data_IF_651375183474
#
_entry.id   IF_651375183474
#
_cell.length_a   1.000
_cell.length_b   1.000
_cell.length_c   1.000
_cell.angle_alpha   90.00
_cell.angle_beta   90.00
_cell.angle_gamma   90.00
#
_symmetry.space_group_name_H-M   'P 1'
#
loop_
_entity.id
_entity.type
_entity.pdbx_description
1 polymer ?
#
# COMPACT_ATOMS: atom_id res chain seq x y z
N UNK A 1 -16.56 -16.16 -35.01
CA UNK A 1 -16.85 -14.90 -33.92
C UNK A 1 -17.91 -15.29 -33.46
N UNK A 2 -18.03 -15.85 -31.94
CA UNK A 2 -19.08 -16.12 -31.42
C UNK A 2 -19.25 -14.75 -30.61
N UNK A 3 -20.14 -14.20 -31.07
CA UNK A 3 -21.12 -12.96 -30.18
C UNK A 3 -21.54 -13.84 -28.84
N UNK A 4 -21.23 -14.09 -28.17
CA UNK A 4 -21.86 -14.08 -26.87
C UNK A 4 -23.12 -13.18 -26.25
N UNK A 5 -24.61 -13.61 -26.50
CA UNK A 5 -25.66 -12.49 -26.51
C UNK A 5 -25.14 -11.65 -24.59
N UNK A 6 -25.30 -10.31 -25.13
CA UNK A 6 -25.10 -9.66 -23.39
C UNK A 6 -26.28 -9.68 -23.05
N UNK A 7 -26.08 -10.72 -22.01
CA UNK A 7 -27.17 -10.91 -20.78
C UNK A 7 -27.82 -9.77 -20.64
N UNK A 8 -29.13 -9.49 -20.86
CA UNK A 8 -29.89 -8.29 -20.26
C UNK A 8 -29.81 -8.19 -18.86
N UNK A 9 -29.71 -8.84 -18.49
CA UNK A 9 -28.82 -8.58 -16.81
C UNK A 9 -27.78 -8.27 -16.52
N UNK A 10 -27.44 -7.99 -17.06
CA UNK A 10 -26.20 -6.99 -17.09
C UNK A 10 -26.03 -5.70 -17.51
N UNK A 11 -27.40 -5.12 -18.18
CA UNK A 11 -27.59 -3.88 -18.35
C UNK A 11 -28.43 -2.90 -16.54
N UNK A 12 -28.95 -3.80 -15.83
CA UNK A 12 -29.60 -3.20 -14.68
C UNK A 12 -28.88 -3.67 -13.10
N UNK A 13 -28.51 -2.65 -12.46
CA UNK A 13 -28.24 -3.11 -10.92
C UNK A 13 -28.90 -3.43 -10.09
N UNK A 14 -30.31 -4.00 -10.01
CA UNK A 14 -31.35 -4.61 -9.69
C UNK A 14 -30.23 -5.65 -7.95
N UNK A 15 -30.89 -5.57 -7.08
CA UNK A 15 -30.23 -6.46 -5.34
C UNK A 15 -29.95 -7.75 -6.11
N UNK A 16 -28.95 -8.05 -6.15
CA UNK A 16 -28.73 -9.58 -6.35
C UNK A 16 -28.36 -10.54 -5.35
N UNK A 17 -28.56 -11.57 -4.96
CA UNK A 17 -28.39 -12.32 -3.98
C UNK A 17 -26.99 -12.53 -3.60
N UNK A 18 -26.19 -12.10 -2.78
CA UNK A 18 -24.81 -12.27 -2.23
C UNK A 18 -24.32 -13.66 -1.66
N UNK A 19 -23.80 -14.30 -3.00
CA UNK A 19 -23.21 -15.54 -3.01
C UNK A 19 -21.65 -15.31 -3.03
N UNK A 20 -21.23 -15.97 -2.49
CA UNK A 20 -19.49 -16.44 -2.86
C UNK A 20 -19.30 -16.37 -4.34
N UNK A 21 -18.00 -15.86 -4.83
CA UNK A 21 -17.79 -15.68 -6.40
C UNK A 21 -17.07 -16.83 -6.14
N UNK A 22 -17.26 -17.58 -7.70
CA UNK A 22 -15.97 -18.59 -7.81
C UNK A 22 -14.44 -17.99 -8.15
N UNK A 23 -13.52 -18.50 -7.25
CA UNK A 23 -12.15 -18.15 -7.18
C UNK A 23 -11.58 -18.59 -8.42
N UNK A 24 -12.18 -19.19 -9.59
CA UNK A 24 -11.02 -19.56 -10.48
C UNK A 24 -12.36 -18.93 -11.93
N UNK A 25 -12.95 -18.16 -11.52
CA UNK A 25 -13.80 -16.97 -12.79
C UNK A 25 -12.80 -16.31 -13.56
N UNK A 26 -12.69 -17.19 -14.92
CA UNK A 26 -12.08 -16.54 -16.18
C UNK A 26 -11.92 -15.09 -16.21
N UNK A 27 -11.00 -14.71 -16.36
CA UNK A 27 -11.31 -13.08 -16.09
C UNK A 27 -11.74 -12.04 -15.39
N UNK A 28 -11.63 -12.17 -14.68
CA UNK A 28 -12.24 -11.60 -13.15
C UNK A 28 -11.30 -10.44 -13.25
N UNK A 29 -11.22 -9.46 -13.24
CA UNK A 29 -10.75 -8.08 -13.24
C UNK A 29 -11.72 -6.91 -12.71
N UNK A 30 -10.60 -6.34 -11.91
CA UNK A 30 -10.98 -4.69 -11.27
C UNK A 30 -12.29 -3.93 -11.90
N UNK A 31 -13.18 -3.89 -11.17
CA UNK A 31 -14.22 -3.20 -11.87
C UNK A 31 -14.28 -1.86 -11.64
N UNK A 32 -14.68 -1.10 -12.37
CA UNK A 32 -14.97 0.81 -12.32
C UNK A 32 -15.24 1.08 -10.81
N UNK A 33 -16.39 0.57 -9.92
CA UNK A 33 -16.44 0.57 -8.52
C UNK A 33 -15.53 0.69 -7.76
N UNK A 34 -14.33 -0.34 -7.86
CA UNK A 34 -13.03 -0.81 -7.24
C UNK A 34 -12.03 0.29 -7.35
N UNK A 35 -12.12 0.47 -9.07
CA UNK A 35 -10.85 1.32 -9.05
C UNK A 35 -11.32 3.03 -8.75
N UNK A 36 -12.90 3.13 -8.48
CA UNK A 36 -12.84 4.44 -8.08
C UNK A 36 -12.72 4.40 -6.36
N UNK A 37 -13.32 3.51 -5.65
CA UNK A 37 -13.15 2.83 -4.25
C UNK A 37 -11.45 3.39 -4.34
N UNK A 38 -10.54 2.82 -4.90
CA UNK A 38 -9.26 2.60 -4.75
C UNK A 38 -8.25 4.16 -5.18
N UNK A 39 -9.00 4.64 -5.65
CA UNK A 39 -8.71 6.50 -5.89
C UNK A 39 -8.92 7.12 -4.89
N UNK A 40 -9.90 6.79 -4.13
CA UNK A 40 -9.71 7.89 -3.13
C UNK A 40 -8.80 8.02 -1.72
N UNK A 41 -8.07 6.74 -1.96
CA UNK A 41 -6.71 6.53 -0.91
C UNK A 41 -5.81 7.52 -1.69
N UNK A 42 -5.59 8.01 -2.67
CA UNK A 42 -4.97 9.17 -2.99
C UNK A 42 -4.45 10.62 -2.57
N UNK A 43 -5.64 10.85 -2.12
CA UNK A 43 -5.69 11.75 -1.18
C UNK A 43 -5.23 11.16 0.62
N UNK A 44 -5.30 10.60 0.84
CA UNK A 44 -4.65 9.97 2.38
C UNK A 44 -3.50 9.54 2.40
N UNK A 45 -2.38 9.16 1.25
CA UNK A 45 -1.44 9.19 0.99
C UNK A 45 -0.60 10.41 0.90
N UNK A 46 -1.31 11.35 -0.04
CA UNK A 46 -0.80 12.88 -0.32
C UNK A 46 -1.03 13.50 1.10
N UNK A 47 -2.08 12.99 2.35
CA UNK A 47 -1.57 14.15 3.36
C UNK A 47 -0.79 12.91 3.99
N UNK A 48 -0.47 12.49 4.06
CA UNK A 48 0.19 11.49 4.86
C UNK A 48 1.88 11.83 4.65
N UNK A 49 2.31 11.78 2.90
CA UNK A 49 3.23 12.25 2.98
C UNK A 49 3.72 13.75 2.97
N UNK A 50 2.37 14.47 2.41
CA UNK A 50 2.97 15.60 2.96
C UNK A 50 2.84 15.94 4.12
N UNK A 51 2.53 15.39 5.64
CA UNK A 51 2.89 15.37 6.88
C UNK A 51 4.24 14.48 7.16
N UNK A 52 4.46 13.56 6.62
CA UNK A 52 5.89 13.00 6.95
C UNK A 52 7.02 14.16 6.48
N UNK A 53 6.49 14.44 4.79
CA UNK A 53 7.35 15.18 4.25
C UNK A 53 8.30 16.56 5.25
N UNK A 54 6.68 17.19 5.69
CA UNK A 54 7.09 18.34 6.77
C UNK A 54 7.86 18.54 8.13
N UNK A 55 7.40 16.94 8.78
CA UNK A 55 7.86 16.33 10.00
C UNK A 55 9.54 15.89 9.99
N UNK A 56 9.90 15.90 8.64
CA UNK A 56 11.16 15.35 8.11
C UNK A 56 12.08 16.25 7.93
N UNK A 57 11.59 17.48 7.33
CA UNK A 57 12.45 18.69 6.56
C UNK A 57 12.46 19.60 8.29
N UNK A 58 11.54 19.45 8.71
CA UNK A 58 11.78 20.08 10.39
C UNK A 58 12.86 19.44 11.18
N UNK A 59 13.02 18.06 11.07
CA UNK A 59 14.01 17.47 12.09
C UNK A 59 13.16 16.75 12.73
N UNK A 60 11.78 16.30 12.94
CA UNK A 60 10.92 16.01 13.76
C UNK A 60 11.12 14.29 13.16
N UNK A 61 11.97 13.73 13.14
CA UNK A 61 11.88 12.36 12.88
C UNK A 61 10.86 11.20 13.61
N UNK A 62 11.04 11.63 14.85
CA UNK A 62 10.24 10.52 15.41
C UNK A 62 8.34 10.62 15.25
N UNK A 63 8.35 12.02 15.18
CA UNK A 63 6.92 12.61 14.84
C UNK A 63 6.52 11.75 13.78
N UNK A 64 7.33 11.99 12.85
CA UNK A 64 7.15 12.22 11.29
C UNK A 64 6.87 10.29 10.89
N UNK A 65 7.99 9.46 11.48
CA UNK A 65 7.88 8.22 11.57
C UNK A 65 7.38 7.16 12.67
N UNK A 66 6.52 7.50 13.39
CA UNK A 66 5.65 7.09 13.98
C UNK A 66 4.49 7.45 13.08
N UNK A 67 4.14 8.94 13.51
CA UNK A 67 2.75 9.23 12.54
C UNK A 67 2.76 8.49 11.03
N UNK A 68 3.54 8.51 10.28
CA UNK A 68 3.56 8.03 9.27
C UNK A 68 3.22 6.95 9.38
N UNK A 69 3.76 6.11 10.26
CA UNK A 69 3.96 4.40 10.09
C UNK A 69 2.19 4.25 10.56
N UNK A 70 1.69 5.03 12.03
CA UNK A 70 0.38 4.70 11.98
C UNK A 70 -0.64 4.87 10.71
N UNK A 71 -0.45 5.88 10.46
CA UNK A 71 -1.02 6.88 9.37
C UNK A 71 -1.16 5.38 7.83
N UNK A 72 0.18 4.90 7.54
CA UNK A 72 0.10 4.15 6.69
C UNK A 72 -0.67 2.65 6.93
N UNK A 73 -0.41 2.10 8.11
CA UNK A 73 -1.29 1.17 8.40
C UNK A 73 -2.44 1.32 8.31
N UNK A 74 -3.03 2.47 8.71
CA UNK A 74 -4.49 2.59 9.02
C UNK A 74 -4.90 2.51 7.48
N UNK A 75 -4.25 3.54 6.37
CA UNK A 75 -4.83 3.75 5.15
C UNK A 75 -4.90 2.21 4.42
N UNK A 76 -3.50 1.62 4.88
CA UNK A 76 -3.91 0.61 3.98
C UNK A 76 -4.70 -0.93 4.43
N UNK A 77 -4.60 -0.71 6.02
CA UNK A 77 -5.59 -1.60 6.46
C UNK A 77 -7.38 -1.37 6.34
N UNK A 78 -7.64 -0.24 5.84
CA UNK A 78 -9.36 0.13 5.75
C UNK A 78 -9.59 -0.40 4.08
N UNK A 79 -8.14 -0.26 3.04
CA UNK A 79 -8.51 -0.19 2.02
C UNK A 79 -8.35 -2.13 1.80
N UNK A 80 -7.62 -2.99 2.05
CA UNK A 80 -7.38 -4.72 2.83
C UNK A 80 -9.16 -4.92 3.00
N UNK A 81 -9.53 -4.74 4.18
CA UNK A 81 -10.76 -4.42 4.57
C UNK A 81 -11.95 -4.93 3.09
N UNK A 82 -12.13 -4.08 2.63
CA UNK A 82 -13.15 -3.53 1.38
C UNK A 82 -12.51 -4.50 0.20
N UNK A 83 -11.22 -4.89 0.41
CA UNK A 83 -10.82 -5.26 -1.03
C UNK A 83 -11.22 -6.77 -1.28
N UNK A 84 -10.44 -7.38 -0.16
CA UNK A 84 -11.06 -9.21 0.01
C UNK A 84 -12.59 -9.56 0.37
N UNK A 85 -12.74 -8.42 0.94
CA UNK A 85 -14.47 -8.85 0.87
C UNK A 85 -15.08 -8.46 -0.35
N UNK A 86 -14.58 -7.66 -1.30
CA UNK A 86 -15.38 -7.23 -2.75
C UNK A 86 -14.98 -8.37 -3.71
N UNK A 87 -13.21 -8.83 -3.65
CA UNK A 87 -12.94 -10.08 -4.26
C UNK A 87 -14.07 -11.58 -4.04
N UNK A 88 -14.45 -11.85 -2.97
CA UNK A 88 -15.33 -12.47 -2.43
C UNK A 88 -16.26 -12.61 -2.78
N UNK A 89 -17.12 -11.40 -2.71
CA UNK A 89 -18.67 -11.37 -2.32
C UNK A 89 -19.06 -9.83 -3.59
N UNK A 90 -18.12 -9.11 -4.14
CA UNK A 90 -18.36 -8.01 -4.99
C UNK A 90 -20.10 -8.57 -6.17
N UNK A 91 -21.14 -8.12 -5.69
CA UNK A 91 -22.47 -8.28 -6.48
C UNK A 91 -22.88 -7.48 -8.02
N UNK A 92 -22.07 -6.32 -7.86
CA UNK A 92 -22.59 -4.91 -8.50
C UNK A 92 -23.86 -4.82 -8.57
N UNK A 93 -24.37 -4.75 -7.05
CA UNK A 93 -26.23 -4.31 -7.43
C UNK A 93 -26.03 -2.74 -6.70
N UNK A 94 -27.22 -1.99 -6.63
CA UNK A 94 -27.37 -0.94 -6.24
C UNK A 94 -27.42 -0.62 -4.90
N UNK A 95 -27.19 -1.35 -4.01
CA UNK A 95 -26.73 -1.51 -2.01
C UNK A 95 -25.37 -1.44 -2.49
N UNK A 96 -24.65 -2.67 -2.99
CA UNK A 96 -23.62 -2.64 -2.90
C UNK A 96 -22.63 -1.36 -3.09
N UNK A 97 -23.07 -0.67 -4.24
CA UNK A 97 -22.68 0.58 -4.71
C UNK A 97 -22.98 1.70 -3.59
N UNK A 98 -23.90 2.11 -3.12
CA UNK A 98 -24.13 2.71 -2.17
C UNK A 98 -23.86 2.56 -0.77
N UNK A 99 -23.74 1.23 -0.47
CA UNK A 99 -22.68 0.97 0.42
C UNK A 99 -20.64 1.08 0.58
N UNK A 100 -20.14 1.32 -0.97
CA UNK A 100 -19.00 1.39 -1.40
C UNK A 100 -18.82 2.88 -1.28
N UNK A 101 -20.10 3.53 -1.77
CA UNK A 101 -19.61 5.06 -1.02
C UNK A 101 -20.04 5.77 0.01
N UNK A 102 -20.39 4.87 1.06
CA UNK A 102 -20.79 5.07 2.51
C UNK A 102 -18.85 4.92 3.16
N UNK A 103 -18.37 3.80 2.32
CA UNK A 103 -17.10 3.25 2.86
C UNK A 103 -15.92 4.63 2.22
N UNK A 104 -16.10 4.89 1.17
CA UNK A 104 -15.43 6.41 0.59
C UNK A 104 -15.28 7.60 1.48
N UNK A 105 -16.80 7.56 1.79
CA UNK A 105 -16.97 9.07 2.79
C UNK A 105 -16.24 8.45 3.87
N UNK A 106 -15.90 7.57 4.17
CA UNK A 106 -15.60 7.16 5.79
C UNK A 106 -13.60 7.50 5.42
N UNK A 107 -13.19 6.72 4.15
CA UNK A 107 -11.53 7.45 3.93
C UNK A 107 -11.12 8.60 3.72
N UNK A 108 -12.47 9.25 2.76
CA UNK A 108 -12.15 11.05 3.24
C UNK A 108 -11.95 11.33 4.76
N UNK A 109 -12.81 11.12 5.66
CA UNK A 109 -13.20 11.66 6.99
C UNK A 109 -11.75 11.46 7.54
N UNK A 110 -11.25 9.46 7.49
CA UNK A 110 -9.89 9.54 7.63
C UNK A 110 -8.85 10.55 7.42
N UNK A 111 -9.01 10.56 5.95
CA UNK A 111 -7.99 11.74 5.70
C UNK A 111 -8.01 12.57 6.09
N UNK A 112 -8.75 13.46 6.35
CA UNK A 112 -8.68 15.04 6.97
C UNK A 112 -8.38 14.76 8.49
N UNK A 113 -8.52 13.56 9.31
CA UNK A 113 -7.77 13.94 10.53
C UNK A 113 -6.39 13.48 10.51
N UNK A 114 -5.69 12.83 9.55
CA UNK A 114 -4.05 13.12 9.44
C UNK A 114 -3.24 14.11 10.25
N UNK A 115 -3.64 15.35 9.86
CA UNK A 115 -3.10 16.22 10.16
C UNK A 115 -2.96 16.51 11.45
N UNK A 116 -4.59 16.83 12.15
CA UNK A 116 -4.51 16.29 13.89
C UNK A 116 -3.80 15.70 14.45
N UNK A 117 -4.28 14.46 13.91
CA UNK A 117 -2.87 13.03 14.36
C UNK A 117 -1.72 13.64 14.67
N UNK A 118 -0.75 14.09 13.19
CA UNK A 118 0.39 14.35 13.59
C UNK A 118 0.82 15.76 14.17
N UNK A 119 -0.39 16.22 14.70
CA UNK A 119 0.03 17.76 15.36
C UNK A 119 0.16 17.28 16.64
N UNK A 120 -0.70 16.22 17.34
CA UNK A 120 -0.86 15.73 18.16
C UNK A 120 0.04 15.01 18.74
N UNK A 121 0.57 14.37 18.05
CA UNK A 121 1.88 13.57 18.26
C UNK A 121 3.00 14.59 19.14
N UNK A 122 3.25 15.60 18.18
CA UNK A 122 4.69 16.53 18.21
C UNK A 122 4.10 17.54 19.80
N UNK A 123 2.76 17.86 19.55
CA UNK A 123 2.79 19.32 20.63
C UNK A 123 1.47 18.36 21.97
N UNK A 124 1.25 17.52 21.45
CA UNK A 124 -0.06 17.19 22.20
C UNK A 124 0.20 16.10 23.88
N UNK A 125 -0.83 16.68 24.18
CA UNK A 125 -0.74 15.84 25.89
C UNK A 125 -1.09 14.46 25.50
N UNK A 126 -1.96 14.46 24.65
CA UNK A 126 -2.94 13.21 24.13
C UNK A 126 -2.73 13.18 22.59
N UNK A 127 -2.69 11.61 22.50
CA UNK A 127 -3.19 11.74 21.01
C UNK A 127 -4.36 11.57 19.94
N UNK A 128 -4.09 12.50 19.66
CA UNK A 128 -5.76 13.32 18.79
C UNK A 128 -6.04 12.32 17.60
N UNK A 129 -6.49 10.99 17.40
CA UNK A 129 -6.60 10.37 16.37
C UNK A 129 -8.74 10.33 16.24
N UNK A 130 -9.21 11.18 16.61
CA UNK A 130 -10.77 11.53 16.84
C UNK A 130 -11.61 11.11 15.63
N UNK A 131 -10.84 12.32 14.61
CA UNK A 131 -11.59 11.87 13.44
C UNK A 131 -11.02 10.66 12.18
N UNK A 132 -9.70 10.03 12.43
CA UNK A 132 -9.65 8.87 11.84
C UNK A 132 -9.93 7.62 12.35
N UNK A 133 -10.46 7.81 13.57
CA UNK A 133 -11.74 6.70 13.73
C UNK A 133 -12.82 7.06 13.22
N UNK A 134 -13.37 8.02 13.54
CA UNK A 134 -15.09 8.65 13.07
C UNK A 134 -14.67 7.58 11.62
N UNK A 135 -14.03 7.84 10.84
CA UNK A 135 -13.59 7.70 9.56
C UNK A 135 -13.86 6.25 9.40
N UNK A 136 -12.74 5.34 10.05
CA UNK A 136 -12.97 3.97 10.24
C UNK A 136 -14.38 3.45 11.10
N UNK A 137 -14.93 4.17 11.56
CA UNK A 137 -16.58 4.10 12.14
C UNK A 137 -17.34 3.82 11.17
N UNK A 138 -17.42 5.07 10.14
CA UNK A 138 -18.36 5.15 9.03
C UNK A 138 -18.01 3.97 8.03
N UNK A 139 -16.25 3.31 7.90
CA UNK A 139 -16.30 2.35 6.65
C UNK A 139 -16.95 0.95 7.67
N UNK A 140 -16.88 0.70 8.99
CA UNK A 140 -16.64 -0.60 9.39
C UNK A 140 -18.57 -0.87 9.63
N UNK A 141 -19.37 0.48 10.30
CA UNK A 141 -20.20 -0.05 9.74
C UNK A 141 -20.86 -0.27 8.24
N UNK A 142 -20.43 0.35 7.25
CA UNK A 142 -20.96 -0.33 6.28
C UNK A 142 -20.52 -1.79 5.64
N UNK A 143 -18.89 -1.80 6.35
CA UNK A 143 -18.89 -2.90 6.18
C UNK A 143 -19.20 -4.38 6.79
N UNK A 144 -19.80 -4.30 8.42
CA UNK A 144 -20.04 -5.19 9.19
C UNK A 144 -21.86 -5.06 8.20
N UNK A 145 -22.29 -4.48 7.84
CA UNK A 145 -23.50 -4.34 7.07
C UNK A 145 -22.99 -4.84 6.05
N UNK A 146 -22.45 -4.99 5.21
CA UNK A 146 -21.88 -6.50 3.66
C UNK A 146 -21.72 -7.60 4.47
N UNK A 147 -20.71 -7.95 5.49
CA UNK A 147 -20.94 -9.31 6.31
C UNK A 147 -22.42 -9.52 6.58
N UNK A 148 -22.85 -8.90 7.61
CA UNK A 148 -24.05 -9.52 8.19
C UNK A 148 -25.16 -9.90 6.84
N UNK A 149 -24.95 -9.28 5.37
CA UNK A 149 -25.44 -9.40 4.35
C UNK A 149 -24.98 -10.93 3.64
N UNK A 150 -24.00 -10.91 3.64
CA UNK A 150 -23.30 -12.28 3.47
C UNK A 150 -23.50 -13.28 3.84
N UNK A 151 -23.62 -12.81 5.55
CA UNK A 151 -23.27 -14.12 6.44
C UNK A 151 -25.38 -15.06 6.15
N UNK A 152 -25.97 -14.17 5.96
CA UNK A 152 -27.44 -13.92 5.56
C UNK A 152 -27.70 -14.97 4.19
N UNK A 153 -26.99 -14.77 3.19
CA UNK A 153 -27.44 -14.81 1.77
C UNK A 153 -26.47 -16.00 1.68
N UNK A 154 -25.79 -16.30 2.17
CA UNK A 154 -24.50 -17.46 1.36
C UNK A 154 -24.37 -18.65 2.76
N UNK A 155 -25.14 -19.49 3.22
CA UNK A 155 -25.16 -20.31 4.56
C UNK A 155 -23.71 -20.89 4.55
N UNK A 156 -23.80 -21.60 3.52
CA UNK A 156 -22.49 -22.35 3.80
C UNK A 156 -20.95 -21.44 4.40
N UNK A 157 -20.94 -19.83 4.12
CA UNK A 157 -19.73 -19.48 4.58
C UNK A 157 -20.21 -18.83 6.08
N UNK A 158 -21.43 -18.83 6.42
CA UNK A 158 -21.78 -18.00 7.83
C UNK A 158 -21.33 -17.99 8.58
N UNK A 159 -20.54 -19.24 9.06
CA UNK A 159 -19.79 -18.61 10.22
C UNK A 159 -18.40 -17.63 9.88
N UNK A 160 -17.63 -17.90 9.35
CA UNK A 160 -16.73 -17.29 8.56
C UNK A 160 -17.08 -15.41 8.40
N UNK A 161 -18.48 -15.22 7.77
CA UNK A 161 -18.67 -13.62 7.63
C UNK A 161 -19.29 -13.49 9.02
N UNK A 162 -19.94 -14.08 9.98
CA UNK A 162 -19.81 -14.00 11.64
C UNK A 162 -18.65 -13.75 12.25
N UNK A 163 -17.37 -14.38 11.99
CA UNK A 163 -16.16 -14.53 12.67
C UNK A 163 -15.85 -12.80 11.93
N UNK A 164 -15.84 -12.49 10.91
CA UNK A 164 -15.50 -11.21 10.61
C UNK A 164 -16.11 -9.81 10.77
N UNK A 165 -17.52 -10.39 11.22
CA UNK A 165 -18.23 -9.23 12.20
C UNK A 165 -18.21 -8.84 13.70
N UNK A 166 -17.60 -9.69 14.05
CA UNK A 166 -17.27 -10.21 15.73
C UNK A 166 -15.85 -9.58 15.76
N UNK A 167 -14.84 -9.84 14.77
CA UNK A 167 -13.55 -9.32 14.94
C UNK A 167 -13.92 -8.00 14.64
N UNK A 168 -14.45 -7.33 13.58
CA UNK A 168 -14.54 -6.02 13.33
C UNK A 168 -15.06 -5.10 13.90
N UNK A 169 -16.61 -5.71 15.11
CA UNK A 169 -16.96 -5.14 15.90
C UNK A 169 -16.13 -4.51 16.92
N UNK A 170 -15.37 -5.77 17.50
CA UNK A 170 -14.28 -6.13 19.19
C UNK A 170 -13.65 -4.84 18.47
N UNK A 171 -12.66 -4.68 17.17
CA UNK A 171 -11.48 -3.78 17.11
C UNK A 171 -12.37 -2.15 17.08
N UNK A 172 -13.57 -2.42 16.27
CA UNK A 172 -14.21 -0.45 16.49
C UNK A 172 -14.52 -0.31 18.00
N UNK A 173 -14.99 -0.90 19.09
CA UNK A 173 -15.52 -0.75 20.64
C UNK A 173 -14.25 -0.47 20.95
N UNK A 174 -13.19 -0.85 21.09
CA UNK A 174 -11.85 -1.18 21.36
C UNK A 174 -11.11 0.18 20.96
N UNK A 175 -11.08 0.57 19.66
CA UNK A 175 -10.87 1.99 19.13
C UNK A 175 -11.76 3.41 19.38
N UNK A 176 -13.35 2.86 19.66
CA UNK A 176 -13.97 3.89 19.95
C UNK A 176 -13.92 4.18 21.86
N UNK A 177 -13.48 3.03 22.49
CA UNK A 177 -13.02 3.39 23.95
C UNK A 177 -11.90 4.05 24.12
N UNK A 178 -10.86 3.56 23.52
CA UNK A 178 -9.96 4.75 23.84
C UNK A 178 -9.74 6.22 23.03
N UNK A 179 -10.99 6.48 22.48
CA UNK A 179 -11.13 8.25 22.26
C UNK A 179 -12.00 8.73 23.21
N UNK A 180 -12.83 7.73 23.91
CA UNK A 180 -13.75 8.54 24.93
C UNK A 180 -13.14 8.58 26.06
N UNK A 181 -12.18 7.54 26.22
CA UNK A 181 -11.47 7.48 27.94
C UNK A 181 -10.14 8.16 27.88
N UNK A 182 -9.62 9.27 28.20
CA UNK A 182 -8.69 9.67 28.94
C UNK A 182 -7.68 8.99 29.40
N UNK A 183 -7.12 7.84 28.51
CA UNK A 183 -6.10 6.96 28.90
C UNK A 183 -4.91 8.04 28.68
N UNK A 184 -3.29 7.22 29.61
CA UNK A 184 -2.29 7.93 29.66
C UNK A 184 -1.27 7.73 28.13
N UNK A 185 -0.74 8.50 27.94
CA UNK A 185 -0.02 8.16 26.50
C UNK A 185 0.52 6.74 26.41
N UNK A 186 1.39 6.35 27.67
CA UNK A 186 1.76 5.01 27.53
C UNK A 186 0.44 3.56 27.65
N UNK A 187 -0.71 4.03 28.35
CA UNK A 187 -1.76 3.12 28.31
C UNK A 187 -2.59 3.12 26.44
N UNK A 188 -2.50 4.40 26.02
CA UNK A 188 -2.68 4.91 24.95
C UNK A 188 -1.80 3.44 23.43
N UNK A 189 -1.22 3.39 23.86
CA UNK A 189 0.35 3.07 22.95
C UNK A 189 0.02 1.57 23.04
N UNK A 190 0.03 1.16 24.04
CA UNK A 190 -0.39 -0.52 24.35
C UNK A 190 -1.87 -1.01 24.09
N UNK A 191 -2.66 -0.19 24.49
CA UNK A 191 -3.97 -0.28 24.04
C UNK A 191 -3.88 -0.60 22.56
N UNK A 192 -3.59 0.27 21.68
CA UNK A 192 -3.40 0.29 20.18
C UNK A 192 -2.64 -0.65 19.98
N UNK A 193 -1.37 -1.20 20.59
CA UNK A 193 -0.93 -2.37 20.03
C UNK A 193 -1.80 -3.38 19.65
N UNK A 194 -2.65 -3.85 21.35
CA UNK A 194 -3.67 -5.33 21.31
C UNK A 194 -4.61 -4.80 20.39
N UNK A 195 -5.15 -3.77 19.79
CA UNK A 195 -5.86 -3.70 19.42
C UNK A 195 -5.53 -4.14 17.58
N UNK A 196 -4.47 -3.27 16.87
CA UNK A 196 -3.29 -3.81 16.12
C UNK A 196 -3.53 -5.60 16.32
N UNK A 197 -3.14 -5.77 16.95
CA UNK A 197 -2.91 -7.51 16.86
C UNK A 197 -4.63 -7.78 16.79
N UNK A 198 -5.68 -7.64 17.39
CA UNK A 198 -7.02 -8.12 17.29
C UNK A 198 -7.31 -7.47 15.57
N UNK A 199 -6.94 -6.79 15.46
CA UNK A 199 -6.75 -6.03 13.68
C UNK A 199 -6.33 -7.69 13.17
N UNK A 200 -5.21 -7.78 13.11
CA UNK A 200 -4.47 -8.67 12.47
C UNK A 200 -5.05 -10.01 12.00
N UNK A 201 -5.86 -10.56 14.19
CA UNK A 201 -5.91 -11.67 14.26
C UNK A 201 -6.76 -11.95 13.58
N UNK A 202 -8.03 -11.16 13.07
CA UNK A 202 -9.55 -11.48 12.87
C UNK A 202 -9.49 -12.09 11.69
N UNK A 203 -9.05 -11.51 10.62
CA UNK A 203 -8.79 -12.18 8.83
C UNK A 203 -8.16 -13.68 9.17
N UNK A 204 -7.34 -14.08 9.61
CA UNK A 204 -6.37 -15.06 10.12
C UNK A 204 -7.09 -16.52 11.02
N UNK A 205 -7.82 -15.77 11.86
CA UNK A 205 -9.35 -16.74 12.58
C UNK A 205 -10.19 -16.73 11.52
N UNK A 206 -10.73 -15.96 11.09
CA UNK A 206 -12.04 -16.34 9.65
C UNK A 206 -11.73 -17.09 8.77
N UNK A 207 -10.42 -17.12 8.11
CA UNK A 207 -10.14 -17.42 6.63
C UNK A 207 -9.62 -19.56 7.03
N UNK A 208 -9.22 -19.98 8.61
CA UNK A 208 -8.65 -20.74 9.04
C UNK A 208 -10.08 -21.81 8.83
N UNK A 209 -11.31 -21.12 8.93
CA UNK A 209 -12.78 -22.20 9.23
C UNK A 209 -13.30 -22.42 7.47
N UNK A 210 -13.71 -23.73 7.55
CA UNK A 210 -14.50 -23.85 6.66
C UNK A 210 -13.90 -23.27 4.81
N UNK A 211 -12.33 -23.67 4.41
CA UNK A 211 -12.10 -23.50 3.43
C UNK A 211 -11.88 -22.04 3.20
N UNK A 212 -11.88 -21.12 3.71
CA UNK A 212 -11.52 -19.43 4.08
C UNK A 212 -13.06 -18.62 3.06
N UNK A 213 -12.82 -18.03 2.85
CA UNK A 213 -13.42 -16.94 2.06
C UNK A 213 -13.02 -17.34 0.29
N UNK A 214 -14.07 -17.15 -0.96
CA UNK A 214 -13.62 -17.84 -2.01
C UNK A 214 -13.42 -16.45 -2.81
N UNK A 215 -12.21 -15.82 -2.26
CA UNK A 215 -11.32 -14.48 -3.62
C UNK A 215 -10.69 -15.19 -4.10
N UNK A 216 -10.61 -14.17 -5.37
CA UNK A 216 -9.61 -14.44 -6.20
C UNK A 216 -8.67 -13.85 -6.74
N UNK A 217 -7.31 -14.98 -6.73
CA UNK A 217 -5.92 -14.45 -7.03
C UNK A 217 -5.40 -13.60 -7.97
N UNK A 218 -5.74 -13.55 -9.03
CA UNK A 218 -5.32 -12.50 -10.39
C UNK A 218 -6.19 -11.45 -10.18
N UNK A 219 -7.63 -11.16 -9.72
CA UNK A 219 -8.10 -10.15 -9.02
C UNK A 219 -7.50 -9.35 -8.09
N UNK A 220 -7.39 -10.08 -6.91
CA UNK A 220 -6.43 -9.33 -5.61
C UNK A 220 -5.14 -9.33 -6.12
N UNK A 221 -4.17 -9.71 -6.70
CA UNK A 221 -3.11 -9.23 -7.60
C UNK A 221 -2.57 -8.02 -8.12
N UNK A 222 -3.90 -7.83 -9.15
CA UNK A 222 -4.56 -6.73 -9.75
C UNK A 222 -4.34 -5.44 -9.05
N UNK A 223 -5.67 -5.76 -8.14
CA UNK A 223 -5.71 -5.09 -7.28
C UNK A 223 -4.95 -4.13 -6.45
N UNK A 224 -4.32 -4.98 -5.48
CA UNK A 224 -2.59 -4.38 -5.18
C UNK A 224 -2.03 -3.93 -5.98
N UNK A 225 -1.75 -4.24 -7.29
CA UNK A 225 -0.67 -3.20 -7.97
C UNK A 225 -1.37 -1.97 -8.45
N UNK A 226 -2.48 -2.00 -9.04
CA UNK A 226 -3.34 -0.65 -8.74
C UNK A 226 -3.39 0.23 -8.03
N UNK A 227 -3.51 -0.21 -6.60
CA UNK A 227 -3.36 0.17 -5.26
C UNK A 227 -1.71 1.12 -5.14
N UNK A 228 -0.86 0.04 -5.15
CA UNK A 228 0.65 0.70 -5.81
C UNK A 228 0.72 1.86 -6.82
N UNK A 229 -0.15 1.91 -7.89
CA UNK A 229 0.36 2.55 -8.86
C UNK A 229 -0.47 3.77 -8.30
N UNK A 230 -1.68 4.21 -7.42
CA UNK A 230 -2.24 5.37 -6.76
C UNK A 230 -0.81 5.78 -5.97
N UNK A 231 -0.05 4.58 -5.33
CA UNK A 231 0.87 5.48 -3.92
C UNK A 231 2.11 5.94 -4.78
N UNK A 232 2.52 5.20 -5.99
CA UNK A 232 3.75 5.81 -7.40
C UNK A 232 2.96 7.09 -7.40
N UNK A 233 1.78 7.39 -7.55
CA UNK A 233 1.65 9.39 -7.89
C UNK A 233 2.10 9.97 -6.84
N UNK A 234 2.59 9.89 -5.95
CA UNK A 234 3.03 10.39 -4.58
C UNK A 234 4.31 10.88 -5.28
N UNK A 235 5.30 10.31 -6.47
CA UNK A 235 6.30 10.08 -6.60
C UNK A 235 6.85 11.05 -7.60
N UNK A 236 5.57 11.30 -8.29
CA UNK A 236 5.09 11.87 -9.71
C UNK A 236 4.66 13.64 -8.93
N UNK A 237 3.96 13.61 -7.75
CA UNK A 237 3.73 14.82 -7.16
C UNK A 237 5.05 15.31 -6.57
N UNK A 238 6.14 14.23 -5.64
CA UNK A 238 6.46 14.72 -5.03
C UNK A 238 8.29 15.18 -6.61
N UNK A 239 8.37 14.69 -7.12
CA UNK A 239 8.86 15.00 -8.28
C UNK A 239 8.82 16.25 -8.52
N UNK A 240 7.21 16.67 -9.22
CA UNK A 240 7.01 17.72 -9.29
C UNK A 240 7.23 18.87 -8.21
N UNK A 241 7.34 18.65 -7.13
CA UNK A 241 6.90 19.56 -6.27
C UNK A 241 9.08 19.82 -5.82
N UNK A 242 9.94 19.13 -6.12
CA UNK A 242 11.42 18.89 -6.31
C UNK A 242 11.80 19.92 -7.57
N UNK A 243 10.61 19.94 -9.10
CA UNK A 243 11.23 20.18 -9.93
C UNK A 243 10.96 21.70 -9.67
N UNK A 244 9.58 21.76 -9.28
CA UNK A 244 9.01 23.74 -9.20
C UNK A 244 10.19 24.29 -8.38
N UNK A 245 10.38 23.87 -7.07
CA UNK A 245 11.98 24.18 -6.48
C UNK A 245 12.71 24.73 -6.89
N UNK A 246 13.10 24.02 -7.76
CA UNK A 246 14.71 24.45 -8.80
C UNK A 246 14.09 25.14 -9.48
N UNK A 247 13.16 25.17 -10.33
CA UNK A 247 13.38 26.38 -11.79
C UNK A 247 12.72 27.56 -10.84
N UNK A 248 12.04 27.53 -9.50
CA UNK A 248 11.59 28.57 -9.01
C UNK A 248 13.19 29.24 -8.19
N UNK A 249 13.78 28.75 -8.25
CA UNK A 249 15.07 29.57 -7.08
C UNK A 249 16.20 29.32 -7.86
N UNK A 250 16.09 28.76 -9.02
CA UNK A 250 17.45 28.82 -10.04
C UNK A 250 17.34 28.85 -11.55
N UNK A 251 15.80 28.78 -11.98
CA UNK A 251 15.28 28.91 -13.41
C UNK A 251 15.24 27.45 -14.02
N UNK A 252 15.37 27.34 -15.56
CA UNK A 252 15.62 26.31 -16.30
C UNK A 252 16.90 25.73 -16.40
N UNK A 253 17.47 24.94 -15.75
CA UNK A 253 18.87 24.61 -15.33
C UNK A 253 19.33 23.11 -15.85
N UNK A 254 20.83 22.56 -15.87
CA UNK A 254 21.14 21.09 -15.78
C UNK A 254 20.40 20.73 -14.65
N UNK A 255 20.20 21.00 -13.17
CA UNK A 255 20.11 20.46 -11.87
C UNK A 255 18.28 20.33 -12.37
N UNK A 256 17.58 21.20 -12.55
CA UNK A 256 16.09 21.21 -12.61
C UNK A 256 15.83 19.52 -13.55
N UNK A 257 16.50 19.57 -14.78
CA UNK A 257 16.38 18.54 -15.68
C UNK A 257 17.25 17.25 -15.34
N UNK A 258 18.16 17.02 -14.10
CA UNK A 258 18.38 16.42 -13.70
C UNK A 258 17.48 15.60 -12.51
N UNK A 259 16.79 16.72 -11.46
CA UNK A 259 15.94 16.33 -10.62
C UNK A 259 14.69 15.80 -11.04
N UNK A 260 14.61 16.40 -12.62
CA UNK A 260 13.03 15.74 -13.19
C UNK A 260 13.25 14.65 -13.71
N UNK A 261 14.32 13.74 -14.35
CA UNK A 261 14.75 12.63 -14.91
C UNK A 261 14.89 11.59 -13.50
N UNK A 262 15.61 12.29 -12.03
CA UNK A 262 15.72 11.28 -10.92
C UNK A 262 14.62 10.80 -10.44
N UNK A 263 13.66 11.93 -10.55
CA UNK A 263 12.04 11.67 -9.63
C UNK A 263 11.22 10.69 -10.48
N UNK A 264 10.84 11.27 -11.56
CA UNK A 264 10.19 10.47 -13.21
C UNK A 264 11.00 8.93 -12.93
N UNK A 265 12.38 8.45 -12.88
CA UNK A 265 13.01 7.71 -13.17
C UNK A 265 13.16 6.35 -11.66
N UNK A 266 12.86 7.25 -10.87
CA UNK A 266 12.43 6.41 -9.57
C UNK A 266 11.48 5.99 -9.49
N UNK A 267 10.24 7.23 -9.94
CA UNK A 267 9.15 6.56 -9.79
C UNK A 267 8.98 5.34 -10.83
N UNK A 268 9.10 5.42 -12.04
CA UNK A 268 9.35 4.54 -12.99
C UNK A 268 10.20 3.40 -12.91
N UNK A 269 11.18 3.39 -12.41
CA UNK A 269 11.98 2.07 -11.84
C UNK A 269 11.28 1.34 -10.57
N UNK A 270 10.57 2.41 -9.65
CA UNK A 270 9.55 1.50 -8.42
C UNK A 270 8.58 0.73 -9.39
N UNK A 271 7.95 1.40 -10.01
CA UNK A 271 6.68 0.89 -10.91
C UNK A 271 7.36 -0.63 -11.78
N UNK A 272 8.27 -0.52 -12.31
CA UNK A 272 9.19 -1.55 -13.31
C UNK A 272 9.24 -2.63 -11.96
N UNK A 273 10.09 -2.44 -10.96
CA UNK A 273 10.25 -3.33 -10.17
C UNK A 273 8.73 -4.45 -9.73
N UNK A 274 7.85 -3.33 -9.41
CA UNK A 274 7.00 -4.00 -8.81
C UNK A 274 6.25 -5.20 -9.38
N UNK A 275 6.17 -4.93 -10.63
CA UNK A 275 5.43 -5.47 -11.72
C UNK A 275 6.13 -6.87 -11.91
N UNK A 276 7.55 -7.20 -11.46
CA UNK A 276 8.05 -8.21 -12.06
C UNK A 276 7.33 -9.27 -10.52
N UNK A 277 6.62 -9.08 -9.51
CA UNK A 277 6.62 -10.04 -8.79
C UNK A 277 5.41 -10.52 -9.55
N UNK A 278 5.83 -12.46 -9.43
CA UNK A 278 4.77 -13.34 -9.97
C UNK A 278 3.41 -13.72 -9.10
N UNK A 279 2.83 -12.73 -8.17
CA UNK A 279 2.09 -12.26 -7.69
C UNK A 279 0.44 -13.47 -7.58
N UNK A 280 -0.05 -12.98 -8.82
CA UNK A 280 -1.26 -13.82 -9.11
C UNK A 280 -1.27 -15.32 -9.83
N UNK A 281 -0.22 -15.71 -10.33
CA UNK A 281 -0.11 -17.36 -10.52
C UNK A 281 0.23 -18.00 -9.10
N UNK A 282 1.34 -17.76 -8.87
CA UNK A 282 1.89 -18.22 -7.18
C UNK A 282 0.46 -18.26 -6.35
N UNK A 283 -0.46 -16.97 -6.20
CA UNK A 283 -1.74 -17.14 -5.10
C UNK A 283 -2.79 -17.98 -5.41
N UNK A 284 -2.40 -18.18 -6.84
CA UNK A 284 -3.65 -19.49 -7.40
C UNK A 284 -3.16 -20.64 -7.06
N UNK A 285 -2.34 -21.15 -7.15
CA UNK A 285 -1.61 -22.14 -6.89
C UNK A 285 -1.44 -22.27 -5.38
N UNK A 286 -0.89 -21.24 -5.04
CA UNK A 286 -1.05 -21.31 -2.88
C UNK A 286 -1.14 -20.42 -2.55
N UNK A 287 -2.30 -21.01 -2.42
CA UNK A 287 -3.39 -20.06 -1.42
C UNK A 287 -3.41 -19.41 0.26
N UNK A 288 -2.48 -20.39 1.07
CA UNK A 288 -1.60 -20.41 2.25
C UNK A 288 -0.25 -18.97 2.22
N UNK A 289 0.27 -18.65 0.76
CA UNK A 289 1.03 -17.67 1.03
C UNK A 289 0.37 -16.00 0.93
N UNK A 290 -1.03 -15.95 0.65
CA UNK A 290 -1.48 -15.21 0.86
C UNK A 290 -1.26 -13.45 2.02
N UNK A 291 -1.65 -14.52 3.56
CA UNK A 291 -1.53 -13.48 4.37
C UNK A 291 -0.41 -12.77 4.37
N UNK A 292 1.21 -13.90 4.68
CA UNK A 292 2.19 -12.89 4.26
C UNK A 292 2.12 -11.78 3.44
N UNK A 293 1.97 -12.40 2.19
CA UNK A 293 2.01 -11.22 1.00
C UNK A 293 0.76 -10.25 1.49
N UNK A 294 0.13 -10.49 1.66
CA UNK A 294 -0.98 -9.18 1.63
C UNK A 294 -0.28 -7.87 2.48
N UNK A 295 -0.30 -8.70 3.92
CA UNK A 295 0.57 -7.60 4.92
C UNK A 295 2.17 -7.24 4.71
N UNK A 296 2.56 -8.33 4.11
CA UNK A 296 3.85 -7.41 3.50
C UNK A 296 3.95 -6.59 2.58
N UNK A 297 2.84 -6.23 1.63
CA UNK A 297 2.68 -5.60 1.00
C UNK A 297 2.45 -4.25 1.23
N UNK A 298 1.41 -3.76 2.55
CA UNK A 298 1.54 -2.71 3.30
C UNK A 298 2.77 -1.93 4.05
N UNK A 299 4.05 -2.50 4.03
CA UNK A 299 5.48 -1.79 4.38
C UNK A 299 5.83 -1.69 2.64
N UNK A 300 5.30 -2.37 1.89
CA UNK A 300 5.38 -1.79 0.10
C UNK A 300 4.88 -0.68 -0.18
N UNK A 301 4.07 -0.64 -0.06
CA UNK A 301 2.70 0.88 -0.56
C UNK A 301 3.17 1.82 0.82
N UNK A 302 3.83 1.46 2.22
CA UNK A 302 3.87 2.62 2.66
C UNK A 302 5.81 2.99 2.26
N UNK A 303 6.36 2.60 1.84
CA UNK A 303 7.71 2.68 1.32
C UNK A 303 7.38 3.34 -0.08
N UNK A 304 6.24 2.49 -0.82
CA UNK A 304 6.34 3.71 -2.50
C UNK A 304 6.09 5.16 -1.91
N UNK A 305 4.49 5.27 -0.76
CA UNK A 305 4.09 6.74 -0.41
C UNK A 305 5.79 7.61 0.51
N UNK A 306 6.35 6.56 1.24
CA UNK A 306 7.66 7.83 2.05
C UNK A 306 8.81 8.31 1.12
N UNK A 307 9.12 7.27 -0.16
CA UNK A 307 9.89 7.85 -1.32
C UNK A 307 9.29 9.24 -2.13
N UNK A 308 7.96 9.10 -2.17
CA UNK A 308 7.46 10.91 -2.81
C UNK A 308 7.54 11.13 -1.86
N UNK A 309 7.25 11.37 -0.39
CA UNK A 309 7.28 12.30 0.69
C UNK A 309 8.97 13.00 0.55
N UNK A 310 10.16 11.87 0.44
CA UNK A 310 11.13 12.01 0.19
C UNK A 310 11.99 13.40 -0.82
N UNK A 311 10.76 13.17 -1.94
CA UNK A 311 11.37 14.24 -3.25
C UNK A 311 10.55 15.69 -2.66
N UNK A 312 9.57 15.40 -2.07
CA UNK A 312 9.45 16.83 -0.94
C UNK A 312 9.76 17.28 -0.13
N UNK A 313 11.07 16.38 0.62
CA UNK A 313 11.89 17.01 1.28
C UNK A 313 12.88 17.61 0.91
N UNK A 314 13.29 17.52 -0.48
CA UNK A 314 14.29 17.47 -1.54
C UNK A 314 13.71 19.06 -1.87
N UNK A 315 12.65 19.17 -2.23
CA UNK A 315 12.12 20.09 -2.81
C UNK A 315 12.01 21.46 -1.45
N UNK A 316 11.59 20.99 -0.05
CA UNK A 316 11.98 21.73 1.11
C UNK A 316 13.24 22.43 1.26
N UNK A 317 14.51 21.36 0.95
CA UNK A 317 15.64 21.63 1.29
C UNK A 317 16.59 22.02 -0.12
N UNK A 318 16.06 22.32 -1.46
CA UNK A 318 16.48 23.83 -2.37
C UNK A 318 15.89 24.88 -2.29
N UNK A 319 14.48 24.61 -1.65
CA UNK A 319 13.65 26.27 -1.61
C UNK A 319 14.58 26.84 -0.06
N UNK A 320 15.56 26.21 0.19
CA UNK A 320 16.21 26.64 1.55
C UNK A 320 15.31 26.93 3.08
N UNK A 321 13.73 25.82 2.97
CA UNK A 321 12.94 25.78 3.91
C UNK A 321 13.14 24.59 5.25
N UNK A 322 14.03 23.63 4.25
CA UNK A 322 14.03 22.36 5.32
C UNK A 322 15.12 22.98 6.68
N UNK A 323 15.33 22.24 7.30
CA UNK A 323 15.73 22.53 9.01
C UNK A 323 17.16 21.65 8.62
N UNK A 324 17.14 20.16 8.07
CA UNK A 324 18.01 19.44 7.90
C UNK A 324 19.02 19.55 6.89
N UNK A 325 20.35 18.51 7.14
CA UNK A 325 21.62 18.97 5.98
C UNK A 325 21.40 17.90 5.00
N UNK A 326 21.71 17.88 3.96
CA UNK A 326 22.18 17.56 2.44
C UNK A 326 21.53 16.24 2.80
N UNK A 327 23.02 15.85 3.79
CA UNK A 327 22.62 13.65 3.69
C UNK A 327 21.20 13.32 4.71
N UNK A 328 20.58 14.10 5.26
CA UNK A 328 19.39 13.76 6.00
C UNK A 328 18.23 14.07 5.04
N UNK A 329 18.22 15.13 4.04
CA UNK A 329 17.67 15.13 2.99
C UNK A 329 17.13 13.48 1.63
N UNK A 330 18.37 13.51 1.31
CA UNK A 330 18.79 12.39 0.62
C UNK A 330 18.61 11.28 1.28
N UNK A 331 18.79 10.77 2.43
CA UNK A 331 17.97 9.89 3.45
C UNK A 331 16.74 9.77 3.74
N UNK A 332 15.77 10.63 3.56
CA UNK A 332 14.53 10.50 3.46
C UNK A 332 14.11 10.01 1.58
N UNK A 333 14.44 9.64 0.57
CA UNK A 333 14.24 9.50 -0.01
C UNK A 333 14.67 7.76 -0.22
N UNK A 334 16.55 7.59 0.10
CA UNK A 334 16.86 6.62 -0.16
C UNK A 334 16.74 5.71 0.83
N UNK A 335 16.12 5.81 2.25
CA UNK A 335 15.80 4.83 2.76
C UNK A 335 14.56 4.33 2.65
N UNK A 336 13.14 4.95 2.18
CA UNK A 336 12.07 4.08 1.63
C UNK A 336 12.62 3.69 0.45
N UNK A 337 13.19 3.82 -0.37
CA UNK A 337 13.51 3.14 -1.64
C UNK A 337 14.19 2.04 -1.48
N UNK A 338 14.94 1.64 -0.75
CA UNK A 338 15.95 0.93 -0.02
C UNK A 338 14.82 -0.52 0.68
N UNK A 339 13.67 0.49 1.53
CA UNK A 339 13.06 -0.65 2.06
C UNK A 339 11.97 -0.91 1.39
N UNK A 340 11.63 -0.49 0.00
CA UNK A 340 10.96 -0.81 -0.86
C UNK A 340 11.57 -2.09 -1.67
N UNK A 341 12.95 -1.68 -2.39
CA UNK A 341 13.77 -2.89 -3.24
C UNK A 341 13.68 -3.89 -2.68
N UNK A 342 14.39 -3.90 -0.98
CA UNK A 342 14.65 -5.17 0.09
C UNK A 342 13.14 -6.02 0.04
N UNK A 343 11.46 -5.12 0.19
CA UNK A 343 10.53 -5.79 -0.09
C UNK A 343 10.53 -6.11 -1.02
N UNK A 344 10.64 -6.02 -2.16
CA UNK A 344 10.38 -6.82 -3.21
C UNK A 344 11.04 -7.95 -3.28
N UNK A 345 12.69 -7.70 -3.10
CA UNK A 345 13.14 -8.81 -3.40
C UNK A 345 12.81 -10.29 -2.24
N UNK A 346 12.27 -9.56 -0.34
CA UNK A 346 12.05 -10.59 0.08
C UNK A 346 10.76 -11.15 -0.28
N UNK A 347 9.70 -10.80 -0.53
CA UNK A 347 8.49 -10.95 -1.16
C UNK A 347 8.55 -11.99 -2.29
N UNK A 348 9.60 -11.90 -3.43
CA UNK A 348 9.75 -12.38 -4.76
C UNK A 348 10.62 -13.85 -3.64
N UNK A 349 11.42 -14.21 -2.68
CA UNK A 349 11.62 -15.51 -2.14
C UNK A 349 10.51 -15.97 -1.68
N UNK A 350 10.08 -15.10 -0.86
CA UNK A 350 8.83 -15.77 -0.11
C UNK A 350 7.82 -16.66 -1.07
N UNK A 351 7.96 -15.81 -2.45
CA UNK A 351 6.37 -16.40 -2.94
C UNK A 351 6.89 -17.11 -4.27
N UNK A 352 8.10 -17.72 -4.37
CA UNK A 352 8.81 -18.63 -5.18
C UNK A 352 9.30 -19.83 -4.53
N UNK A 353 9.62 -19.33 -3.18
CA UNK A 353 10.64 -20.19 -2.45
C UNK A 353 11.70 -20.98 -2.92
N UNK A 354 12.48 -20.08 -4.41
CA UNK A 354 13.74 -20.39 -4.59
C UNK A 354 14.84 -19.17 -4.44
N UNK A 355 15.87 -20.71 -3.48
CA UNK A 355 17.09 -19.35 -3.52
C UNK A 355 18.19 -19.05 -4.93
N UNK A 356 18.56 -18.16 -5.56
CA UNK A 356 19.00 -18.21 -6.72
C UNK A 356 20.15 -17.47 -6.36
N UNK A 357 21.54 -17.75 -6.69
CA UNK A 357 22.51 -16.55 -6.05
C UNK A 357 22.74 -15.71 -7.33
N UNK A 358 21.84 -15.25 -8.30
CA UNK A 358 21.75 -14.17 -9.26
C UNK A 358 20.99 -13.45 -8.69
N UNK A 359 19.84 -13.53 -8.11
CA UNK A 359 19.04 -12.85 -6.96
C UNK A 359 19.66 -11.63 -5.91
N UNK A 360 20.67 -12.59 -5.28
CA UNK A 360 21.28 -12.03 -4.03
C UNK A 360 22.47 -11.34 -4.92
N UNK A 361 23.20 -11.48 -5.70
CA UNK A 361 23.89 -10.49 -6.37
C UNK A 361 23.30 -9.23 -7.08
N UNK A 362 22.06 -9.46 -7.19
CA UNK A 362 21.42 -8.61 -7.99
C UNK A 362 21.27 -7.38 -7.21
N UNK A 363 21.07 -8.00 -5.80
CA UNK A 363 19.72 -7.35 -4.52
C UNK A 363 21.58 -6.56 -4.12
N UNK A 364 22.44 -7.30 -4.10
CA UNK A 364 24.05 -6.56 -3.24
C UNK A 364 24.12 -5.17 -4.55
N UNK A 365 24.16 -5.47 -5.55
CA UNK A 365 24.61 -4.50 -6.60
C UNK A 365 23.82 -3.08 -6.45
N UNK A 366 22.36 -3.82 -6.07
CA UNK A 366 21.48 -2.60 -5.87
C UNK A 366 21.53 -1.93 -4.70
N UNK A 367 21.82 -1.97 -3.49
CA UNK A 367 22.41 -1.79 -2.24
C UNK A 367 23.89 -1.01 -2.41
N UNK A 368 24.50 -1.42 -3.42
CA UNK A 368 25.61 -1.09 -3.32
C UNK A 368 25.61 -0.03 -4.25
N UNK A 369 24.73 0.29 -5.44
CA UNK A 369 24.21 1.71 -5.91
C UNK A 369 23.44 2.73 -5.18
N UNK A 370 22.78 2.17 -4.10
CA UNK A 370 22.18 2.75 -2.93
C UNK A 370 22.67 3.91 -1.88
N UNK A 371 23.65 2.43 -1.98
CA UNK A 371 25.19 3.24 -0.40
C UNK A 371 26.53 4.39 -1.17
N UNK A 372 26.38 3.87 -2.90
CA UNK A 372 26.70 5.10 -3.46
C UNK A 372 26.31 6.44 -3.46
N UNK A 373 24.57 6.82 -3.63
CA UNK A 373 24.23 7.40 -3.21
C UNK A 373 24.68 8.77 -2.03
N UNK A 374 24.21 7.37 -0.82
CA UNK A 374 24.60 8.14 0.49
C UNK A 374 25.95 8.28 0.47
N UNK A 375 26.82 7.59 0.28
CA UNK A 375 28.38 8.09 -0.55
C UNK A 375 28.98 9.45 -0.59
N UNK A 376 28.01 9.47 -1.93
CA UNK A 376 28.51 10.97 -2.70
C UNK A 376 27.91 11.94 -1.69
N UNK A 377 26.40 12.04 -1.36
CA UNK A 377 25.89 12.66 -0.41
C UNK A 377 27.02 13.38 0.68
N UNK A 378 27.65 12.48 1.56
CA UNK A 378 28.67 12.90 2.46
C UNK A 378 30.15 13.61 1.78
N UNK A 379 30.02 12.85 0.93
CA UNK A 379 31.53 13.38 0.13
C UNK A 379 31.21 15.48 -0.91
N UNK A 380 29.81 15.60 -0.33
CA UNK A 380 29.18 17.17 -0.25
C UNK A 380 29.38 17.24 -1.98
N UNK A 381 28.76 15.95 -3.00
CA UNK A 381 28.37 16.11 -4.17
C UNK A 381 26.87 16.43 -4.02
N UNK A 382 26.50 17.65 -5.19
CA UNK A 382 25.45 17.96 -5.78
C UNK A 382 24.32 16.80 -5.47
N UNK A 383 23.13 17.95 -5.08
CA UNK A 383 21.47 16.78 -4.65
C UNK A 383 21.16 16.19 -5.89
N UNK A 384 21.21 16.90 -6.54
CA UNK A 384 20.37 16.29 -8.05
C UNK A 384 21.28 15.17 -8.56
N UNK A 385 22.41 15.07 -8.45
CA UNK A 385 23.88 14.16 -9.01
C UNK A 385 23.47 13.00 -8.05
N UNK A 386 23.15 13.22 -6.71
CA UNK A 386 22.71 12.42 -5.71
C UNK A 386 21.63 11.06 -6.17
N UNK A 387 20.68 11.97 -5.91
CA UNK A 387 19.28 11.60 -6.78
C UNK A 387 19.31 10.61 -8.16
N UNK A 388 20.13 11.43 -9.27
CA UNK A 388 20.13 10.61 -10.46
C UNK A 388 21.12 9.22 -10.23
N UNK A 389 22.09 8.95 -8.84
CA UNK A 389 22.78 8.07 -8.44
C UNK A 389 21.52 7.26 -8.27
N UNK A 390 20.41 7.74 -7.01
CA UNK A 390 19.63 6.69 -6.27
C UNK A 390 18.69 6.33 -7.28
N UNK A 391 18.27 6.87 -8.06
CA UNK A 391 17.79 6.31 -9.95
C UNK A 391 18.11 4.90 -10.39
N UNK A 392 19.51 5.19 -10.11
CA UNK A 392 20.39 3.97 -10.88
C UNK A 392 20.00 2.38 -9.98
N UNK A 393 19.36 2.26 -8.56
CA UNK A 393 19.20 1.63 -7.98
C UNK A 393 18.19 0.10 -8.54
N UNK A 394 16.86 0.92 -8.93
CA UNK A 394 15.74 0.44 -9.02
C UNK A 394 16.33 -0.23 -10.72
N UNK A 395 17.24 0.50 -11.31
CA UNK A 395 17.44 0.11 -12.53
C UNK A 395 18.42 -0.95 -13.12
N UNK A 396 19.56 -0.97 -11.95
CA UNK A 396 20.01 -2.28 -11.81
C UNK A 396 19.05 -3.79 -11.73
N UNK A 397 18.08 -3.60 -10.84
CA UNK A 397 17.09 -4.79 -10.66
C UNK A 397 16.75 -4.85 -11.85
N UNK A 398 16.32 -4.01 -12.76
CA UNK A 398 14.95 -3.90 -13.92
C UNK A 398 16.24 -4.50 -15.03
N UNK A 399 17.33 -4.38 -15.33
CA UNK A 399 18.47 -4.58 -15.95
C UNK A 399 18.57 -6.14 -15.59
N UNK A 400 19.54 -6.58 -14.52
CA UNK A 400 19.87 -7.45 -14.36
C UNK A 400 18.55 -8.58 -14.63
N UNK A 401 17.05 -8.46 -14.00
CA UNK A 401 15.98 -9.47 -14.07
C UNK A 401 15.85 -9.94 -15.70
N UNK A 402 16.34 -8.63 -16.58
CA UNK A 402 15.98 -8.27 -17.69
C UNK A 402 16.86 -9.62 -18.59
N UNK A 403 18.18 -9.56 -17.97
CA UNK A 403 18.86 -10.00 -18.88
C UNK A 403 19.02 -11.52 -18.63
N UNK A 404 18.85 -12.15 -17.54
CA UNK A 404 18.68 -13.27 -16.74
C UNK A 404 17.46 -13.92 -16.03
N UNK A 405 17.12 -13.04 -15.31
CA UNK A 405 15.90 -13.04 -14.48
C UNK A 405 14.94 -13.69 -14.48
N UNK A 406 14.28 -13.15 -15.93
CA UNK A 406 12.91 -13.73 -16.56
C UNK A 406 12.88 -15.02 -17.04
N UNK A 407 13.83 -15.29 -17.17
CA UNK A 407 13.99 -17.02 -17.95
C UNK A 407 14.34 -18.13 -16.72
N UNK A 408 14.75 -17.59 -15.32
CA UNK A 408 14.88 -18.40 -14.20
C UNK A 408 13.76 -18.52 -13.42
N UNK A 409 12.60 -17.57 -13.56
CA UNK A 409 11.02 -17.70 -12.77
C UNK A 409 10.32 -18.49 -13.97
N UNK A 410 10.38 -18.34 -15.23
CA UNK A 410 9.30 -18.59 -16.27
C UNK A 410 9.87 -20.80 -15.54
N UNK A 411 11.08 -21.14 -15.49
CA UNK A 411 11.31 -22.51 -15.29
C UNK A 411 10.46 -22.85 -14.16
N UNK A 412 10.75 -21.56 -13.16
CA UNK A 412 10.39 -21.72 -11.27
C UNK A 412 8.69 -22.29 -11.57
N UNK A 413 7.67 -21.70 -12.18
CA UNK A 413 6.05 -21.17 -12.31
C UNK A 413 5.95 -22.57 -13.26
N UNK A 414 6.95 -22.93 -14.17
CA UNK A 414 6.73 -24.19 -15.22
C UNK A 414 6.55 -25.46 -14.31
N UNK A 415 7.38 -25.70 -13.21
CA UNK A 415 7.87 -26.81 -12.20
C UNK A 415 6.55 -26.64 -11.49
N UNK A 416 6.33 -25.43 -10.90
CA UNK A 416 5.02 -25.84 -9.48
C UNK A 416 3.73 -26.06 -10.38
N UNK A 417 3.62 -25.61 -11.63
CA UNK A 417 2.61 -25.91 -12.45
C UNK A 417 2.35 -27.91 -12.84
N UNK A 418 3.42 -28.08 -12.93
CA UNK A 418 4.01 -29.71 -12.80
C UNK A 418 3.65 -30.55 -11.58
N UNK A 419 3.36 -29.76 -10.59
CA UNK A 419 3.80 -30.67 -9.05
C UNK A 419 2.03 -30.20 -8.88
N UNK A 420 1.27 -29.31 -9.86
CA UNK A 420 -0.07 -29.34 -9.04
C UNK A 420 -1.37 -30.18 -9.73
N UNK A 421 -0.65 -30.38 -11.01
CA UNK A 421 -0.91 -31.62 -11.91
C UNK A 421 -0.70 -33.03 -11.50
N UNK A 422 -0.36 -33.55 -10.39
CA UNK A 422 0.17 -34.54 -9.86
C UNK A 422 -0.44 -34.59 -8.23
#
# INVERSE_FOLDING_TARGET
>A
MSTTPVSVQNLHHHLKRMGGRDPHEGHRVATPLELLFDLTFVTAFGLAASQLAHALAEGHYAVGLLGFGFAGFAICWAWINFSWFASAYDTDDWLFRLITMVQMIGVLVLAIGLPRMFASIEHGEHLDNSIMVLGYVIMRVAMIFQWLRAARQDPARRDICLTYVTAIAIAQIGWVVQILVDFSIETSAVLAIILLLVELAGPVLAERRNGGTPWHAHHMAERYSLFAIIALGEGVVGTLASLSAVVEEQGWNLDAALVGVAGTGLTFGMWWCYYMLPSAPVLHAHRDRSFVWGYGQMVIVAAIVATGAGLHVAAYFIEHKAQIGPLATLLSTAIPLTIFLGGIYALYYYLVQRFDPFHIWLLLATAAVAALAVVAAIAGVDMAVCLIILTLAPAVTVVGYEIHGHRHEAESLAMDERHTLH
#
